data_IF_738752982552
#
_entry.id   IF_738752982552
#
_cell.length_a   1.000
_cell.length_b   1.000
_cell.length_c   1.000
_cell.angle_alpha   90.00
_cell.angle_beta   90.00
_cell.angle_gamma   90.00
#
_symmetry.space_group_name_H-M   'P 1'
#
loop_
_entity.id
_entity.type
_entity.pdbx_description
1 polymer ?
#
# COMPACT_ATOMS: atom_id res chain seq x y z
N UNK A 1 2.76 -23.27 -5.89
CA UNK A 1 4.21 -22.94 -6.06
C UNK A 1 4.93 -21.93 -6.32
N UNK A 2 6.18 -21.92 -5.48
CA UNK A 2 6.64 -20.30 -5.28
C UNK A 2 7.74 -20.43 -6.31
N UNK A 3 7.76 -19.09 -6.58
CA UNK A 3 8.60 -18.25 -7.64
C UNK A 3 10.09 -18.75 -7.99
N UNK A 4 10.57 -19.28 -6.88
CA UNK A 4 11.86 -19.74 -6.64
C UNK A 4 12.10 -20.78 -7.02
N UNK A 5 10.78 -21.91 -6.97
CA UNK A 5 10.76 -23.20 -7.23
C UNK A 5 10.31 -23.38 -9.29
N UNK A 6 9.84 -22.17 -9.49
CA UNK A 6 10.03 -22.50 -10.82
C UNK A 6 10.98 -21.93 -11.78
N UNK A 7 11.47 -20.84 -11.48
CA UNK A 7 12.93 -20.42 -12.28
C UNK A 7 14.25 -20.28 -11.38
N UNK A 8 14.59 -21.14 -10.64
CA UNK A 8 15.51 -21.58 -9.61
C UNK A 8 16.18 -20.30 -8.77
N UNK A 9 16.75 -20.88 -7.72
CA UNK A 9 17.17 -19.88 -6.44
C UNK A 9 17.95 -18.49 -6.92
N UNK A 10 18.96 -19.04 -8.09
CA UNK A 10 19.91 -18.62 -8.24
C UNK A 10 19.91 -17.31 -9.30
N UNK A 11 18.53 -17.53 -9.78
CA UNK A 11 17.74 -16.73 -11.49
C UNK A 11 16.70 -15.78 -10.59
N UNK A 12 17.11 -15.36 -9.13
CA UNK A 12 15.53 -14.58 -8.81
C UNK A 12 16.42 -13.36 -7.69
N UNK A 13 16.33 -12.65 -7.89
CA UNK A 13 16.72 -10.61 -6.94
C UNK A 13 15.86 -10.37 -6.31
N UNK A 14 15.49 -10.20 -5.42
CA UNK A 14 14.58 -9.62 -4.59
C UNK A 14 15.14 -8.05 -4.16
N UNK A 15 14.56 -7.09 -4.21
CA UNK A 15 14.58 -5.43 -3.94
C UNK A 15 13.80 -5.03 -3.55
N UNK A 16 13.95 -4.26 -2.19
CA UNK A 16 12.87 -3.43 -1.66
C UNK A 16 12.85 -2.30 -2.86
N UNK A 17 12.18 -2.55 -3.75
CA UNK A 17 12.24 -1.00 -4.71
C UNK A 17 11.42 0.06 -4.53
N UNK A 18 9.86 0.05 -3.94
CA UNK A 18 9.64 0.97 -3.16
C UNK A 18 9.91 2.18 -2.06
N UNK A 19 10.53 0.85 -1.14
CA UNK A 19 11.64 1.45 -0.53
C UNK A 19 12.50 2.28 -0.86
N UNK A 20 13.52 1.70 -1.39
CA UNK A 20 14.29 2.48 -2.09
C UNK A 20 14.04 4.01 -2.75
N UNK A 21 12.99 3.76 -3.43
CA UNK A 21 12.60 4.83 -4.75
C UNK A 21 12.12 5.71 -4.15
N UNK A 22 11.05 5.69 -2.94
CA UNK A 22 10.51 6.29 -1.99
C UNK A 22 11.59 7.46 -0.83
N UNK A 23 12.05 6.63 -0.67
CA UNK A 23 13.05 7.42 0.35
C UNK A 23 14.06 8.08 -0.39
N UNK A 24 14.73 8.02 -1.63
CA UNK A 24 15.50 8.70 -2.45
C UNK A 24 14.98 9.67 -3.62
N UNK A 25 13.72 9.60 -3.95
CA UNK A 25 12.98 10.50 -4.62
C UNK A 25 11.62 10.72 -3.84
N UNK A 26 11.49 10.53 -3.22
CA UNK A 26 10.23 10.77 -2.50
C UNK A 26 8.57 10.19 -2.47
N UNK A 27 8.77 9.58 -3.66
CA UNK A 27 7.90 9.06 -4.26
C UNK A 27 7.49 7.33 -4.46
N UNK A 28 6.75 6.20 -4.96
CA UNK A 28 7.39 5.21 -4.97
C UNK A 28 6.66 4.78 -6.89
N UNK A 29 5.85 5.76 -7.41
CA UNK A 29 5.79 5.67 -8.44
C UNK A 29 6.72 5.37 -9.47
N UNK A 30 7.82 5.94 -9.58
CA UNK A 30 8.55 5.53 -10.33
C UNK A 30 9.53 4.38 -10.64
N UNK A 31 8.62 3.67 -9.15
CA UNK A 31 9.92 2.16 -9.08
C UNK A 31 10.13 1.39 -10.30
N UNK A 32 8.95 1.43 -11.26
CA UNK A 32 9.07 0.32 -12.89
C UNK A 32 10.27 1.33 -13.57
N UNK A 33 10.97 2.39 -13.73
CA UNK A 33 11.74 2.17 -14.45
C UNK A 33 13.22 2.09 -13.30
N UNK A 34 12.84 2.30 -11.88
CA UNK A 34 13.98 1.75 -11.38
C UNK A 34 14.31 -0.04 -12.06
N UNK A 35 13.49 -0.51 -11.90
CA UNK A 35 13.72 -2.02 -12.43
C UNK A 35 14.10 -1.72 -13.87
N UNK A 36 13.53 -1.11 -14.26
CA UNK A 36 14.26 -1.35 -15.93
C UNK A 36 15.80 -0.40 -16.00
N UNK A 37 15.92 0.42 -14.93
CA UNK A 37 17.30 0.80 -14.69
C UNK A 37 18.63 -0.19 -14.07
N UNK A 38 17.91 -0.89 -12.73
CA UNK A 38 18.61 -2.08 -12.69
C UNK A 38 18.80 -3.55 -13.47
N UNK A 39 18.13 -3.88 -13.97
CA UNK A 39 17.96 -4.86 -15.09
C UNK A 39 18.62 -4.37 -16.24
N UNK A 40 18.80 -3.20 -16.86
CA UNK A 40 20.14 -2.65 -17.73
C UNK A 40 21.11 -2.73 -16.78
N UNK A 41 21.40 -2.36 -15.77
CA UNK A 41 22.87 -2.83 -15.87
C UNK A 41 23.21 -4.16 -15.10
N UNK A 42 22.67 -4.83 -14.90
CA UNK A 42 22.50 -6.01 -14.98
C UNK A 42 22.89 -6.48 -16.26
N UNK A 43 23.09 -5.91 -17.55
CA UNK A 43 23.17 -6.41 -18.55
C UNK A 43 22.06 -7.25 -19.64
N UNK A 44 20.80 -6.77 -19.10
CA UNK A 44 19.38 -8.01 -19.41
C UNK A 44 18.95 -6.95 -20.49
N UNK A 45 19.34 -5.97 -20.67
CA UNK A 45 18.79 -4.99 -21.87
C UNK A 45 19.43 -4.70 -22.80
N UNK A 46 19.20 -5.40 -23.83
CA UNK A 46 20.62 -5.06 -25.10
C UNK A 46 20.10 -3.75 -25.95
N UNK A 47 19.98 -2.35 -25.34
CA UNK A 47 19.93 -1.29 -25.83
C UNK A 47 20.78 -0.52 -25.31
N UNK A 48 20.55 1.07 -25.94
CA UNK A 48 21.54 1.79 -25.20
C UNK A 48 21.20 2.72 -24.15
N UNK A 49 21.67 3.19 -22.95
CA UNK A 49 20.86 4.06 -22.32
C UNK A 49 20.24 4.95 -22.02
N UNK A 50 21.30 5.79 -23.43
CA UNK A 50 20.70 7.40 -23.90
C UNK A 50 19.56 6.71 -24.41
N UNK A 51 18.57 5.66 -25.00
CA UNK A 51 17.83 5.52 -25.81
C UNK A 51 16.55 5.35 -24.95
N UNK A 52 16.89 4.23 -24.27
CA UNK A 52 15.89 4.80 -22.85
C UNK A 52 15.54 5.95 -21.85
N UNK A 53 16.98 6.91 -21.78
CA UNK A 53 16.33 7.63 -21.71
C UNK A 53 15.75 8.67 -22.25
N UNK A 54 16.29 8.78 -23.50
CA UNK A 54 15.34 9.28 -24.55
C UNK A 54 13.73 9.32 -24.77
N UNK A 55 13.55 7.66 -24.66
CA UNK A 55 11.95 6.96 -24.34
C UNK A 55 11.03 7.64 -23.41
N UNK A 56 12.02 7.77 -22.59
CA UNK A 56 11.29 8.36 -21.16
C UNK A 56 11.05 9.82 -21.33
N UNK A 57 11.78 10.62 -22.07
CA UNK A 57 11.30 12.11 -22.20
C UNK A 57 10.63 12.19 -23.29
N UNK A 58 10.25 11.29 -24.19
CA UNK A 58 9.15 11.23 -25.22
C UNK A 58 7.60 11.06 -25.05
N UNK A 59 7.84 10.07 -23.73
CA UNK A 59 6.89 9.63 -23.25
C UNK A 59 6.00 10.91 -22.21
N UNK A 60 6.95 11.57 -22.00
CA UNK A 60 6.56 13.26 -21.55
C UNK A 60 5.72 12.78 -19.82
N UNK A 61 5.81 12.03 -19.28
CA UNK A 61 5.26 11.55 -18.29
C UNK A 61 5.97 11.57 -16.87
N UNK A 62 5.78 12.41 -16.19
CA UNK A 62 6.85 12.43 -14.97
C UNK A 62 8.45 12.19 -14.93
N UNK A 63 8.73 12.97 -15.76
CA UNK A 63 10.22 12.91 -16.82
C UNK A 63 11.07 12.72 -16.16
N UNK A 64 11.69 13.44 -15.23
CA UNK A 64 12.63 13.76 -14.28
C UNK A 64 12.17 12.73 -13.00
N UNK A 65 11.17 12.59 -12.34
CA UNK A 65 11.59 11.08 -11.56
C UNK A 65 11.38 10.08 -12.30
N UNK A 66 11.03 9.15 -13.85
CA UNK A 66 11.39 8.28 -14.27
C UNK A 66 13.23 8.20 -14.71
N UNK A 67 13.60 9.49 -14.91
CA UNK A 67 14.60 9.81 -15.06
C UNK A 67 15.73 8.94 -13.96
N UNK A 68 15.44 10.09 -12.66
CA UNK A 68 16.12 9.87 -11.58
C UNK A 68 15.89 7.92 -11.21
N UNK A 69 14.88 7.76 -11.25
CA UNK A 69 14.51 6.25 -11.09
C UNK A 69 15.15 5.17 -11.84
N UNK A 70 15.09 5.79 -13.12
CA UNK A 70 16.17 4.85 -13.91
C UNK A 70 17.84 4.62 -13.52
N UNK A 71 18.60 5.64 -13.42
CA UNK A 71 19.33 6.20 -12.87
C UNK A 71 19.84 5.33 -11.50
N UNK A 72 19.12 5.33 -10.72
CA UNK A 72 19.28 5.02 -9.34
C UNK A 72 19.43 3.66 -9.27
N UNK A 73 18.43 2.76 -10.10
CA UNK A 73 18.01 1.72 -10.26
C UNK A 73 19.32 1.02 -10.88
N UNK A 74 20.60 2.32 -11.71
CA UNK A 74 21.67 1.45 -12.37
C UNK A 74 22.98 1.63 -11.09
N UNK A 75 22.96 2.71 -10.15
CA UNK A 75 23.44 2.80 -9.44
C UNK A 75 23.34 1.49 -8.60
N UNK A 76 22.22 1.43 -7.91
CA UNK A 76 21.94 0.34 -6.97
C UNK A 76 22.33 -1.01 -7.40
N UNK A 77 22.61 -1.58 -8.59
CA UNK A 77 23.44 -2.62 -9.22
C UNK A 77 24.59 -2.21 -8.79
N UNK A 78 25.34 -0.91 -8.78
CA UNK A 78 27.22 -1.31 -8.74
C UNK A 78 26.95 -1.03 -7.50
N UNK A 79 26.04 -0.49 -6.72
CA UNK A 79 26.59 0.37 -5.28
C UNK A 79 25.18 -0.14 -3.97
N UNK A 80 25.07 -1.89 -4.43
CA UNK A 80 24.09 -2.56 -3.53
C UNK A 80 24.15 -2.24 -2.32
N UNK A 81 25.09 -2.44 -1.58
CA UNK A 81 25.24 -2.11 0.17
C UNK A 81 25.13 -0.64 0.54
N UNK A 82 25.52 0.22 0.25
CA UNK A 82 25.50 1.49 0.52
C UNK A 82 24.04 1.62 0.47
N UNK A 83 23.26 1.76 -0.84
CA UNK A 83 21.90 2.02 -0.50
C UNK A 83 21.18 1.49 -0.20
N UNK A 84 21.38 0.07 0.60
CA UNK A 84 20.56 -0.59 1.59
C UNK A 84 20.69 -0.33 3.07
N UNK A 85 22.15 0.24 3.38
CA UNK A 85 22.69 1.34 4.51
C UNK A 85 21.77 2.40 4.34
N UNK A 86 21.59 3.06 3.63
CA UNK A 86 20.64 4.09 3.50
C UNK A 86 19.12 3.86 4.01
N UNK A 87 19.01 3.41 3.11
CA UNK A 87 17.20 2.85 3.65
C UNK A 87 17.04 2.29 4.77
N UNK A 88 17.88 1.44 5.33
CA UNK A 88 18.06 0.93 6.66
C UNK A 88 17.72 2.06 7.84
N UNK A 89 18.82 2.87 7.36
CA UNK A 89 19.21 3.90 8.63
C UNK A 89 18.29 5.06 9.24
N UNK A 90 16.92 4.75 8.58
CA UNK A 90 15.55 5.82 9.00
C UNK A 90 14.21 4.78 8.92
N UNK A 91 14.12 3.51 9.19
CA UNK A 91 13.24 3.01 9.80
C UNK A 91 13.02 2.99 11.23
N UNK A 92 11.89 3.92 11.49
CA UNK A 92 11.36 4.42 12.19
C UNK A 92 10.03 2.82 11.89
N UNK A 93 10.36 1.76 12.63
CA UNK A 93 8.88 1.29 12.11
C UNK A 93 8.04 1.03 12.71
N UNK A 94 7.19 2.06 12.52
CA UNK A 94 5.79 2.09 12.85
C UNK A 94 4.90 0.81 13.32
N UNK A 95 4.25 0.65 14.47
CA UNK A 95 3.71 -0.52 14.52
C UNK A 95 2.52 -1.02 14.09
N UNK A 96 2.16 0.09 13.22
CA UNK A 96 0.85 -0.48 12.39
C UNK A 96 1.79 -1.32 11.39
N UNK A 97 2.81 -1.47 10.61
CA UNK A 97 3.54 -1.53 9.25
C UNK A 97 3.95 -2.81 9.74
N UNK A 98 4.16 -3.21 11.00
CA UNK A 98 4.88 -5.10 11.66
C UNK A 98 3.63 -5.34 10.94
N UNK A 99 4.26 -6.82 10.81
CA UNK A 99 3.23 -7.39 10.18
C UNK A 99 3.00 -8.97 12.14
N UNK A 100 2.19 -9.00 12.22
CA UNK A 100 1.68 -10.16 12.99
C UNK A 100 2.70 -10.86 13.25
N UNK A 101 2.93 -11.49 14.57
CA UNK A 101 3.98 -12.38 14.75
C UNK A 101 3.25 -13.69 14.35
N UNK A 102 2.01 -14.03 15.46
CA UNK A 102 1.13 -14.93 15.46
C UNK A 102 0.16 -14.83 14.97
N UNK A 103 -0.85 -15.83 14.92
CA UNK A 103 -2.38 -16.17 14.58
C UNK A 103 -3.34 -15.06 15.76
N UNK A 104 -3.06 -15.16 16.86
CA UNK A 104 -3.75 -14.67 17.99
C UNK A 104 -3.61 -13.23 18.02
N UNK A 105 -2.46 -12.83 17.77
CA UNK A 105 -1.85 -11.34 17.17
C UNK A 105 -2.80 -10.65 16.17
N UNK A 106 -2.63 -11.76 14.98
CA UNK A 106 -3.58 -11.19 13.54
C UNK A 106 -4.87 -10.79 14.24
N UNK A 107 -5.50 -11.43 14.84
CA UNK A 107 -6.84 -12.11 15.04
C UNK A 107 -7.79 -10.41 16.04
N UNK A 108 -6.41 -10.35 16.79
CA UNK A 108 -6.71 -9.20 17.93
C UNK A 108 -6.70 -7.57 17.25
N UNK A 109 -5.77 -7.91 16.41
CA UNK A 109 -5.65 -6.20 15.75
C UNK A 109 -6.84 -6.01 14.53
N UNK A 110 -6.78 -6.90 14.30
CA UNK A 110 -8.14 -7.29 13.21
C UNK A 110 -9.43 -6.68 14.15
N UNK A 111 -9.63 -7.43 15.58
CA UNK A 111 -10.63 -7.32 15.97
C UNK A 111 -10.86 -5.58 16.56
N UNK A 112 -9.79 -5.21 16.77
CA UNK A 112 -10.00 -4.18 17.46
C UNK A 112 -9.68 -3.03 15.96
N UNK A 113 -9.54 -3.29 14.85
CA UNK A 113 -9.70 -2.26 13.62
C UNK A 113 -11.08 -2.38 13.28
N UNK A 114 -11.98 -3.60 13.56
CA UNK A 114 -13.06 -3.50 12.94
C UNK A 114 -14.24 -3.15 14.28
N UNK A 115 -13.74 -2.74 15.30
CA UNK A 115 -14.21 -2.15 16.39
C UNK A 115 -14.25 -0.52 16.24
N UNK A 116 -12.89 0.00 15.23
CA UNK A 116 -12.78 1.45 15.02
C UNK A 116 -13.79 1.01 14.05
N UNK A 117 -13.93 0.26 12.64
CA UNK A 117 -14.58 0.41 11.66
C UNK A 117 -15.95 0.52 11.92
N UNK A 118 -16.61 0.15 12.57
CA UNK A 118 -18.17 -0.21 12.97
C UNK A 118 -18.33 -0.42 14.02
N UNK A 119 -18.28 -1.25 15.06
CA UNK A 119 -18.40 -1.28 16.43
C UNK A 119 -18.01 -2.41 16.97
N UNK A 120 -18.35 -2.96 18.28
CA UNK A 120 -17.80 -3.90 18.95
C UNK A 120 -18.87 -5.10 18.68
N UNK A 121 -20.14 -4.90 18.69
CA UNK A 121 -21.00 -5.94 17.95
C UNK A 121 -20.42 -6.46 16.84
N UNK A 122 -19.91 -5.57 15.80
CA UNK A 122 -19.98 -6.00 14.12
C UNK A 122 -18.38 -7.07 14.49
N UNK A 123 -16.81 -6.70 15.41
CA UNK A 123 -16.17 -7.21 15.63
C UNK A 123 -16.30 -8.55 16.22
N UNK A 124 -17.38 -8.90 16.82
CA UNK A 124 -17.46 -10.54 17.88
C UNK A 124 -17.90 -11.19 16.19
N UNK A 125 -18.80 -10.53 15.43
CA UNK A 125 -19.19 -11.77 14.33
C UNK A 125 -17.46 -12.21 13.57
N UNK A 126 -16.69 -11.59 13.96
CA UNK A 126 -15.51 -11.85 13.16
C UNK A 126 -14.77 -12.87 14.20
N UNK A 127 -14.88 -12.78 14.72
CA UNK A 127 -14.54 -13.36 16.34
C UNK A 127 -15.10 -14.93 15.93
N UNK A 128 -16.43 -14.73 15.97
CA UNK A 128 -17.29 -15.76 16.14
C UNK A 128 -17.37 -16.98 14.84
N UNK A 129 -16.68 -16.39 13.86
CA UNK A 129 -16.68 -17.26 12.52
C UNK A 129 -15.27 -17.91 12.71
N UNK A 130 -14.52 -17.18 13.59
CA UNK A 130 -13.36 -17.82 13.44
C UNK A 130 -12.84 -18.91 14.13
N UNK A 131 -13.88 -19.00 15.42
CA UNK A 131 -13.83 -20.24 16.90
C UNK A 131 -15.00 -20.79 16.24
N UNK A 132 -15.79 -20.86 15.37
CA UNK A 132 -16.74 -21.59 14.17
C UNK A 132 -15.43 -22.27 13.51
N UNK A 133 -14.98 -21.66 12.91
CA UNK A 133 -13.76 -22.38 11.84
C UNK A 133 -12.18 -23.44 12.70
N UNK A 134 -12.23 -22.76 13.74
CA UNK A 134 -11.19 -23.68 14.92
C UNK A 134 -11.91 -24.87 15.43
N UNK A 135 -13.75 -24.78 15.84
CA UNK A 135 -14.09 -25.79 16.02
C UNK A 135 -14.23 -27.09 14.90
N UNK A 136 -14.37 -26.76 13.44
CA UNK A 136 -14.69 -27.63 12.60
C UNK A 136 -13.23 -28.37 12.13
N UNK A 137 -12.03 -27.37 12.49
CA UNK A 137 -10.40 -27.99 12.13
C UNK A 137 -10.28 -28.86 13.18
N UNK A 138 -11.02 -28.90 14.92
CA UNK A 138 -10.47 -29.63 15.64
C UNK A 138 -11.17 -30.75 15.80
N UNK A 139 -12.38 -30.85 14.98
CA UNK A 139 -13.41 -32.09 14.95
C UNK A 139 -13.06 -33.00 13.58
N UNK A 140 -12.63 -32.44 12.45
CA UNK A 140 -11.76 -33.04 11.94
C UNK A 140 -10.35 -33.69 11.80
N UNK A 141 -10.00 -33.13 13.05
CA UNK A 141 -8.35 -33.81 12.78
C UNK A 141 -7.56 -33.19 12.18
N UNK A 142 -7.73 -31.86 11.40
CA UNK A 142 -6.70 -31.66 10.58
C UNK A 142 -5.65 -30.67 11.71
N UNK A 143 -4.47 -31.06 11.23
CA UNK A 143 -3.16 -30.50 11.61
C UNK A 143 -2.91 -29.25 11.58
N UNK A 144 -3.18 -29.00 10.69
CA UNK A 144 -2.60 -27.49 9.98
C UNK A 144 -3.68 -26.62 9.97
N UNK A 145 -4.05 -25.15 10.86
CA UNK A 145 -4.86 -24.67 10.64
C UNK A 145 -5.08 -23.30 9.89
N UNK A 146 -5.27 -24.07 8.69
CA UNK A 146 -5.88 -24.02 7.22
C UNK A 146 -6.71 -22.76 6.99
N UNK A 147 -7.24 -23.40 7.97
CA UNK A 147 -9.28 -23.03 7.41
C UNK A 147 -9.46 -21.78 8.14
N UNK A 148 -8.93 -21.77 9.56
CA UNK A 148 -8.81 -20.68 10.16
C UNK A 148 -8.26 -19.55 9.94
N UNK A 149 -6.79 -19.78 9.45
CA UNK A 149 -6.24 -19.13 8.77
C UNK A 149 -6.46 -18.24 8.17
N UNK A 150 -6.99 -19.05 6.56
CA UNK A 150 -8.16 -18.84 5.73
C UNK A 150 -9.27 -17.91 5.94
N UNK A 151 -10.29 -18.28 6.72
CA UNK A 151 -11.57 -17.29 7.78
C UNK A 151 -11.16 -15.99 8.32
N UNK A 152 -10.11 -15.99 9.07
CA UNK A 152 -9.22 -14.71 9.73
C UNK A 152 -8.96 -13.37 8.13
N UNK A 153 -8.08 -14.78 7.30
CA UNK A 153 -7.42 -13.53 6.05
C UNK A 153 -8.69 -12.78 5.14
N UNK A 154 -9.88 -13.41 4.98
CA UNK A 154 -10.67 -13.41 3.75
C UNK A 154 -11.85 -12.49 4.08
N UNK A 155 -12.70 -13.38 5.40
CA UNK A 155 -13.26 -12.88 6.16
C UNK A 155 -13.67 -11.24 6.52
N UNK A 156 -11.86 -10.88 7.18
CA UNK A 156 -11.63 -9.16 7.62
C UNK A 156 -11.48 -8.62 6.45
N UNK A 157 -11.38 -9.39 5.00
CA UNK A 157 -11.23 -8.19 3.86
C UNK A 157 -12.95 -7.54 3.37
N UNK A 158 -13.65 -9.48 3.74
CA UNK A 158 -15.40 -8.41 3.13
C UNK A 158 -15.84 -7.90 3.89
N UNK A 159 -15.48 -7.98 5.58
CA UNK A 159 -15.86 -6.88 6.70
C UNK A 159 -15.56 -5.40 6.59
N UNK A 160 -14.20 -5.69 5.88
CA UNK A 160 -13.79 -4.00 6.48
C UNK A 160 -13.83 -3.70 4.78
N UNK A 161 -14.57 -3.68 3.98
CA UNK A 161 -15.00 -2.72 2.62
C UNK A 161 -14.56 -1.57 2.87
N UNK A 162 -13.59 -0.65 1.78
CA UNK A 162 -12.99 0.84 1.58
C UNK A 162 -14.37 1.56 1.13
N UNK A 163 -15.68 1.93 1.86
CA UNK A 163 -16.43 2.69 2.06
C UNK A 163 -16.20 4.25 1.84
N UNK A 164 -17.30 5.25 1.87
CA UNK A 164 -16.98 6.74 1.85
C UNK A 164 -16.71 7.03 3.78
N UNK A 165 -18.01 6.44 4.50
CA UNK A 165 -17.27 6.63 5.93
C UNK A 165 -15.99 6.03 6.55
N UNK A 166 -15.24 4.69 5.95
CA UNK A 166 -13.70 3.93 6.16
C UNK A 166 -12.93 5.12 5.86
N UNK A 167 -13.50 5.26 4.40
CA UNK A 167 -12.45 6.51 4.00
C UNK A 167 -11.90 7.56 4.63
N UNK A 168 -13.35 8.29 4.59
CA UNK A 168 -13.50 9.54 5.82
C UNK A 168 -12.38 9.21 6.85
N UNK A 169 -13.00 8.27 7.41
CA UNK A 169 -12.08 7.86 8.81
C UNK A 169 -10.59 8.22 9.11
N UNK A 170 -10.33 7.37 8.34
CA UNK A 170 -8.38 6.89 7.68
C UNK A 170 -7.66 8.38 7.58
N UNK A 171 -8.65 9.36 6.55
CA UNK A 171 -7.86 10.66 6.15
C UNK A 171 -8.01 11.73 7.39
N UNK A 172 -9.26 11.24 8.33
CA UNK A 172 -8.93 12.19 9.43
C UNK A 172 -8.42 11.60 10.89
N UNK A 173 -7.70 10.48 10.62
CA UNK A 173 -6.74 9.49 11.37
C UNK A 173 -5.87 10.65 12.08
N UNK A 174 -6.16 10.85 12.95
CA UNK A 174 -4.72 11.47 13.71
C UNK A 174 -3.25 11.02 13.48
N UNK A 175 -3.33 9.54 13.51
CA UNK A 175 -1.89 8.98 12.99
C UNK A 175 -1.81 9.43 11.41
N UNK A 176 -2.51 9.71 10.27
CA UNK A 176 -2.71 10.06 9.39
C UNK A 176 -1.76 11.62 9.18
N UNK A 177 -2.34 12.36 9.66
CA UNK A 177 -1.85 13.69 10.25
C UNK A 177 -0.62 13.91 10.75
N UNK A 178 0.09 13.00 11.60
CA UNK A 178 1.52 13.12 11.94
C UNK A 178 1.93 12.49 11.32
N UNK A 179 1.45 11.41 10.17
CA UNK A 179 2.46 10.80 9.69
C UNK A 179 3.22 11.91 8.29
N UNK A 180 1.74 12.52 7.86
CA UNK A 180 1.72 13.43 6.84
C UNK A 180 2.81 15.00 7.36
N UNK A 181 2.70 15.41 8.69
CA UNK A 181 3.83 16.37 9.20
C UNK A 181 5.17 16.38 9.17
N UNK A 182 5.16 14.58 9.39
CA UNK A 182 6.48 14.54 9.56
C UNK A 182 7.40 14.21 8.48
N UNK A 183 6.31 13.84 7.63
CA UNK A 183 6.84 13.73 5.84
C UNK A 183 7.23 15.29 5.32
N UNK A 184 6.76 16.35 5.66
CA UNK A 184 6.81 17.83 5.02
C UNK A 184 7.29 18.75 5.63
N UNK A 185 8.33 19.48 5.64
CA UNK A 185 8.77 20.79 5.86
C UNK A 185 8.09 21.82 6.09
N UNK A 186 7.49 22.87 6.75
CA UNK A 186 7.31 23.94 6.15
C UNK A 186 5.35 24.62 6.38
N UNK A 187 5.23 25.26 5.58
CA UNK A 187 3.75 25.43 5.65
C UNK A 187 3.06 24.48 4.66
N UNK A 188 2.34 23.80 4.78
CA UNK A 188 2.04 22.87 3.43
C UNK A 188 0.15 22.71 3.34
N UNK A 189 0.02 22.82 2.17
CA UNK A 189 -1.85 22.48 2.00
C UNK A 189 -2.08 21.43 1.50
N UNK A 190 -2.97 20.00 2.09
CA UNK A 190 -2.98 19.00 1.18
C UNK A 190 -4.78 19.15 0.52
N UNK A 191 -4.30 18.60 -0.72
CA UNK A 191 -5.31 18.48 -1.42
C UNK A 191 -6.38 17.02 -1.79
N UNK A 192 -7.61 16.74 -2.06
CA UNK A 192 -7.52 15.57 -2.30
C UNK A 192 -8.16 15.30 -3.88
N UNK A 193 -7.91 14.70 -4.29
CA UNK A 193 -8.23 13.96 -5.41
C UNK A 193 -8.89 12.98 -5.43
N UNK A 194 -10.60 12.92 -5.01
CA UNK A 194 -11.59 12.16 -5.17
C UNK A 194 -12.61 12.58 -6.61
N UNK A 195 -13.13 10.95 -7.08
CA UNK A 195 -13.60 11.17 -7.54
C UNK A 195 -15.19 10.41 -7.43
N UNK A 196 -16.76 11.56 -6.63
CA UNK A 196 -17.46 10.89 -5.83
C UNK A 196 -18.29 10.53 -7.05
N UNK A 197 -19.26 9.58 -7.15
CA UNK A 197 -20.26 9.00 -7.96
C UNK A 197 -21.27 9.61 -8.50
N UNK A 198 -21.62 11.05 -7.20
CA UNK A 198 -22.81 11.93 -7.95
C UNK A 198 -22.32 13.26 -8.49
N UNK A 199 -21.05 13.50 -8.28
CA UNK A 199 -20.65 14.86 -9.24
C UNK A 199 -19.07 14.33 -9.92
N UNK A 200 -18.69 13.70 -9.94
CA UNK A 200 -17.52 13.02 -11.20
C UNK A 200 -17.87 13.32 -12.56
N UNK A 201 -17.61 13.82 -13.70
CA UNK A 201 -18.44 13.92 -14.96
C UNK A 201 -17.20 12.38 -15.45
N UNK A 202 -17.95 11.86 -16.52
CA UNK A 202 -16.74 10.51 -17.28
C UNK A 202 -16.24 11.06 -18.46
N UNK A 203 -15.24 10.54 -18.04
CA UNK A 203 -14.34 11.18 -19.12
C UNK A 203 -14.81 10.36 -20.40
N UNK A 204 -14.72 11.48 -21.52
CA UNK A 204 -15.48 10.82 -22.87
C UNK A 204 -14.51 10.18 -23.78
N UNK A 205 -13.05 9.96 -23.59
CA UNK A 205 -12.47 8.93 -24.06
C UNK A 205 -11.98 8.10 -23.57
N UNK A 206 -11.91 7.47 -22.12
CA UNK A 206 -11.48 6.79 -21.28
C UNK A 206 -12.74 6.08 -20.46
N UNK A 207 -14.46 6.47 -20.15
CA UNK A 207 -14.81 6.24 -19.26
C UNK A 207 -14.98 5.99 -18.17
N UNK A 208 -13.71 6.56 -17.99
CA UNK A 208 -12.85 7.08 -16.25
C UNK A 208 -14.09 8.26 -15.61
N UNK A 209 -14.05 7.81 -14.63
CA UNK A 209 -14.83 9.43 -13.69
C UNK A 209 -13.47 10.20 -13.34
N UNK A 210 -13.39 11.21 -13.49
CA UNK A 210 -12.36 12.70 -13.76
C UNK A 210 -12.58 12.87 -12.09
N UNK A 211 -10.95 12.71 -11.75
CA UNK A 211 -10.75 12.93 -10.13
C UNK A 211 -11.16 14.89 -9.78
N UNK A 212 -11.76 15.08 -9.00
CA UNK A 212 -12.13 16.55 -8.44
C UNK A 212 -10.94 17.06 -7.33
N UNK A 213 -10.11 18.00 -8.07
CA UNK A 213 -8.89 18.76 -6.42
C UNK A 213 -9.82 19.22 -5.77
N UNK A 214 -10.21 19.04 -4.74
CA UNK A 214 -10.87 19.10 -3.26
C UNK A 214 -9.82 19.72 -2.04
N UNK A 215 -9.91 20.89 -1.71
CA UNK A 215 -9.24 21.82 -0.88
C UNK A 215 -9.36 21.23 0.79
N UNK A 216 -8.71 21.69 1.86
CA UNK A 216 -8.27 21.02 3.12
C UNK A 216 -9.46 21.48 3.71
N UNK A 217 -10.76 21.79 3.30
CA UNK A 217 -12.43 21.86 3.61
C UNK A 217 -12.64 20.89 4.15
N UNK A 218 -12.54 20.02 3.09
CA UNK A 218 -12.96 18.39 2.91
C UNK A 218 -12.86 18.15 4.08
N UNK A 219 -11.31 17.88 4.68
CA UNK A 219 -11.02 17.32 6.09
C UNK A 219 -11.98 17.49 7.63
N UNK A 220 -12.60 18.64 7.30
CA UNK A 220 -14.16 18.83 8.44
C UNK A 220 -15.17 18.38 7.71
N UNK A 221 -15.41 17.86 6.58
CA UNK A 221 -16.72 17.03 6.39
C UNK A 221 -16.42 15.75 6.55
N UNK A 222 -15.06 15.22 6.75
CA UNK A 222 -14.96 14.06 6.48
C UNK A 222 -15.38 13.31 8.39
N UNK A 223 -14.53 14.21 8.41
CA UNK A 223 -14.94 13.92 9.85
C UNK A 223 -16.53 14.11 10.62
N UNK A 224 -17.23 14.60 9.88
CA UNK A 224 -18.93 14.51 10.11
C UNK A 224 -19.07 13.17 9.29
N UNK A 225 -18.90 12.46 8.03
CA UNK A 225 -18.99 11.31 7.33
C UNK A 225 -18.81 10.32 8.26
N UNK A 226 -17.02 10.66 8.49
CA UNK A 226 -16.51 9.30 10.00
C UNK A 226 -17.37 9.03 10.69
N UNK A 227 -17.70 10.28 10.98
CA UNK A 227 -18.84 10.04 12.72
C UNK A 227 -20.55 8.94 12.42
N UNK A 228 -21.02 9.55 10.95
CA UNK A 228 -22.01 8.22 10.35
C UNK A 228 -21.70 7.22 9.81
N UNK A 229 -20.67 6.40 10.57
CA UNK A 229 -20.33 4.98 10.24
C UNK A 229 -21.85 4.14 10.66
N UNK A 230 -22.30 4.60 12.02
CA UNK A 230 -23.33 3.79 12.21
C UNK A 230 -24.85 3.81 11.15
N UNK A 231 -24.76 4.75 10.23
CA UNK A 231 -26.08 4.55 8.90
C UNK A 231 -25.52 3.49 7.73
N UNK A 232 -24.34 2.51 7.89
CA UNK A 232 -23.22 1.78 6.94
C UNK A 232 -24.54 0.52 7.69
N UNK A 233 -25.32 -0.27 6.70
CA UNK A 233 -26.38 -1.25 6.91
C UNK A 233 -25.53 -2.59 7.30
#
# INVERSE_FOLDING_TARGET
KNLMDIIGKNNVNFIPTAKIVRKTLGEDVPSNMFVVGYAYQAGLIPIKASSIEQAIKLNNVSVDFNLGAFRLGRQTFLKKENIYKLVKSSEIENDSEKLSLNFDEKVSRRYEYLIKYQNEGYAKKYTELIDIAKQCEKKLKIKKKSLSDAVTLNYFKLMAYKDEYEVSRLYTDPQFKRKISESFEGNFKIYLHLAPPLFSKKNSATGEPEKIKIGPWLFHLMKIIASLKFLRG
#
